data_IF_823124463456
#
_entry.id   IF_823124463456
#
_cell.length_a   1.000
_cell.length_b   1.000
_cell.length_c   1.000
_cell.angle_alpha   90.00
_cell.angle_beta   90.00
_cell.angle_gamma   90.00
#
_symmetry.space_group_name_H-M   'P 1'
#
loop_
_entity.id
_entity.type
_entity.pdbx_description
1 polymer ?
#
# COMPACT_ATOMS: atom_id res chain seq x y z
N UNK A 1 -29.20 34.05 -46.30
CA UNK A 1 -28.96 32.44 -46.63
C UNK A 1 -29.91 31.86 -45.38
N UNK A 2 -30.81 31.93 -45.09
CA UNK A 2 -31.43 31.31 -44.03
C UNK A 2 -33.51 31.59 -44.72
N UNK A 3 -33.58 31.65 -45.44
CA UNK A 3 -34.78 31.74 -45.88
C UNK A 3 -35.13 30.65 -46.50
N UNK A 4 -36.35 30.70 -46.32
CA UNK A 4 -37.31 28.95 -46.84
C UNK A 4 -36.76 29.45 -48.64
N UNK A 5 -36.39 30.31 -49.44
CA UNK A 5 -36.36 30.20 -50.93
C UNK A 5 -33.96 29.74 -51.06
N UNK A 6 -33.80 29.52 -50.00
CA UNK A 6 -32.41 29.49 -50.05
C UNK A 6 -31.91 27.90 -50.18
N UNK A 7 -30.37 27.64 -50.73
CA UNK A 7 -30.60 26.19 -50.82
C UNK A 7 -31.01 25.24 -49.80
N UNK A 8 -30.42 25.48 -48.13
CA UNK A 8 -31.30 24.42 -47.07
C UNK A 8 -32.93 24.65 -47.63
N UNK A 9 -33.85 25.82 -47.74
CA UNK A 9 -34.65 25.77 -47.91
C UNK A 9 -35.61 24.91 -48.97
N UNK A 10 -34.94 24.78 -50.34
CA UNK A 10 -34.97 23.87 -51.21
C UNK A 10 -34.84 22.19 -50.86
N UNK A 11 -33.88 22.12 -49.64
CA UNK A 11 -33.53 20.52 -49.21
C UNK A 11 -34.23 20.18 -48.36
N UNK A 12 -34.60 21.12 -47.10
CA UNK A 12 -35.04 20.81 -45.78
C UNK A 12 -36.46 21.23 -45.83
N UNK A 13 -36.84 22.46 -46.38
CA UNK A 13 -37.95 22.99 -46.12
C UNK A 13 -39.23 22.50 -46.91
N UNK A 14 -40.38 22.40 -46.40
CA UNK A 14 -42.02 21.85 -47.08
C UNK A 14 -41.93 22.21 -48.57
N UNK A 15 -41.96 20.89 -49.30
CA UNK A 15 -41.95 20.39 -50.65
C UNK A 15 -40.46 20.60 -51.27
N UNK A 16 -39.49 20.71 -50.74
CA UNK A 16 -38.55 20.27 -50.68
C UNK A 16 -38.00 18.54 -51.04
N UNK A 17 -36.20 19.09 -51.34
CA UNK A 17 -36.00 17.36 -51.97
C UNK A 17 -36.18 16.27 -50.66
N UNK A 18 -35.76 16.65 -49.38
CA UNK A 18 -36.00 15.33 -48.48
C UNK A 18 -37.43 15.59 -48.18
N UNK A 19 -38.39 16.26 -48.34
CA UNK A 19 -39.81 16.27 -47.54
C UNK A 19 -40.04 15.22 -47.88
N UNK A 20 -40.58 14.03 -48.69
CA UNK A 20 -41.10 12.83 -49.34
C UNK A 20 -40.27 11.70 -47.66
N UNK A 21 -39.00 12.15 -47.30
CA UNK A 21 -38.34 11.25 -46.27
C UNK A 21 -38.47 12.32 -44.78
N UNK A 22 -38.42 12.95 -44.89
CA UNK A 22 -38.22 13.88 -43.25
C UNK A 22 -39.65 14.51 -42.92
N UNK A 23 -40.27 15.13 -44.05
CA UNK A 23 -41.62 16.02 -43.72
C UNK A 23 -43.07 14.77 -43.18
N UNK A 24 -43.91 15.80 -42.31
CA UNK A 24 -44.90 14.74 -41.82
C UNK A 24 -45.69 13.64 -42.50
N UNK A 25 -45.90 14.10 -43.87
CA UNK A 25 -46.37 13.03 -45.15
C UNK A 25 -45.11 12.30 -45.38
N UNK A 26 -43.87 12.26 -45.16
CA UNK A 26 -42.94 11.44 -45.56
C UNK A 26 -42.75 9.83 -44.70
N UNK A 27 -41.55 9.31 -45.13
CA UNK A 27 -41.13 8.20 -44.49
C UNK A 27 -40.99 7.89 -43.23
N UNK A 28 -40.69 8.62 -42.79
CA UNK A 28 -39.73 9.00 -41.65
C UNK A 28 -40.78 9.56 -40.80
N UNK A 29 -41.77 10.67 -41.36
CA UNK A 29 -43.01 11.17 -40.68
C UNK A 29 -43.80 10.10 -39.94
N UNK A 30 -44.14 8.86 -41.60
CA UNK A 30 -45.50 8.24 -41.26
C UNK A 30 -44.69 7.01 -40.20
N UNK A 31 -43.63 6.82 -39.98
CA UNK A 31 -42.64 6.01 -38.68
C UNK A 31 -42.68 6.49 -37.55
N UNK A 32 -42.40 7.92 -37.45
CA UNK A 32 -42.04 8.15 -36.09
C UNK A 32 -43.33 9.78 -35.92
N UNK A 33 -43.45 10.23 -36.70
CA UNK A 33 -44.43 10.99 -36.33
C UNK A 33 -45.85 10.69 -35.22
N UNK A 34 -46.47 11.52 -35.18
CA UNK A 34 -47.51 11.41 -33.70
C UNK A 34 -48.75 10.32 -34.28
N UNK A 35 -48.89 10.66 -35.57
CA UNK A 35 -50.23 9.83 -36.45
C UNK A 35 -49.09 8.54 -37.28
N UNK A 36 -47.66 8.56 -37.33
CA UNK A 36 -47.11 7.67 -37.87
C UNK A 36 -46.86 6.14 -36.68
N UNK A 37 -46.64 5.28 -37.75
CA UNK A 37 -46.70 3.62 -37.06
C UNK A 37 -45.88 3.59 -35.48
N UNK A 38 -45.02 4.12 -35.30
CA UNK A 38 -44.75 4.29 -33.90
C UNK A 38 -45.58 5.09 -32.77
N UNK A 39 -45.92 6.54 -33.54
CA UNK A 39 -47.19 7.25 -32.89
C UNK A 39 -48.20 6.55 -32.50
N UNK A 40 -48.92 5.95 -33.10
CA UNK A 40 -49.79 5.30 -33.12
C UNK A 40 -49.35 4.08 -31.94
N UNK A 41 -48.81 3.48 -31.72
CA UNK A 41 -48.02 2.70 -30.29
C UNK A 41 -47.77 2.80 -29.33
N UNK A 42 -47.07 3.97 -29.61
CA UNK A 42 -46.55 4.66 -27.77
C UNK A 42 -46.65 6.11 -27.66
N UNK A 43 -47.18 6.55 -28.75
CA UNK A 43 -47.54 8.22 -28.50
C UNK A 43 -49.23 7.58 -27.95
N UNK A 44 -49.68 9.26 -27.57
CA UNK A 44 -50.83 9.05 -26.43
C UNK A 44 -52.45 8.64 -27.52
N UNK A 45 -52.81 8.06 -26.64
CA UNK A 45 -54.30 7.15 -27.19
C UNK A 45 -53.60 6.53 -28.40
N UNK A 46 -52.50 5.82 -28.67
CA UNK A 46 -51.92 4.95 -29.31
C UNK A 46 -52.31 3.20 -28.73
N UNK A 47 -51.61 2.32 -29.27
CA UNK A 47 -52.14 0.84 -28.64
C UNK A 47 -51.48 0.59 -27.33
N UNK A 48 -50.33 1.34 -26.76
CA UNK A 48 -49.76 0.88 -25.54
C UNK A 48 -49.95 1.86 -24.21
N UNK A 49 -50.84 2.77 -25.22
CA UNK A 49 -51.33 4.10 -23.84
C UNK A 49 -52.13 3.27 -23.02
N UNK A 50 -53.21 2.35 -23.16
CA UNK A 50 -54.04 1.76 -21.71
C UNK A 50 -53.23 1.08 -20.92
N UNK A 51 -51.99 0.96 -21.22
CA UNK A 51 -51.04 0.00 -20.04
C UNK A 51 -50.05 0.93 -19.61
N UNK A 52 -49.13 1.90 -20.93
CA UNK A 52 -48.29 2.93 -20.28
C UNK A 52 -48.62 4.11 -20.34
N UNK A 53 -49.45 4.69 -20.60
CA UNK A 53 -49.98 5.99 -20.57
C UNK A 53 -50.17 5.72 -18.67
N UNK A 54 -50.54 7.55 -19.07
CA UNK A 54 -50.90 7.99 -17.32
C UNK A 54 -51.87 7.72 -16.78
N UNK A 55 -53.04 7.69 -17.54
CA UNK A 55 -54.10 6.92 -17.41
C UNK A 55 -54.31 5.55 -17.23
N UNK A 56 -53.24 4.88 -18.09
CA UNK A 56 -53.78 3.07 -18.39
C UNK A 56 -53.16 2.49 -17.11
N UNK A 57 -52.71 1.21 -17.15
CA UNK A 57 -52.86 0.34 -16.04
C UNK A 57 -52.13 0.81 -15.59
N UNK A 58 -50.67 0.83 -15.78
CA UNK A 58 -49.48 0.80 -15.08
C UNK A 58 -49.22 2.58 -14.46
N UNK A 59 -49.73 3.47 -15.33
CA UNK A 59 -50.09 4.78 -14.81
C UNK A 59 -51.04 4.48 -13.75
N UNK A 60 -51.72 4.29 -13.26
CA UNK A 60 -53.35 4.27 -12.49
C UNK A 60 -52.33 3.86 -11.16
N UNK A 61 -51.68 2.67 -11.42
CA UNK A 61 -50.52 1.85 -10.30
C UNK A 61 -49.35 2.36 -9.37
N UNK A 62 -48.71 3.31 -10.56
CA UNK A 62 -47.45 3.73 -10.05
C UNK A 62 -47.19 4.94 -10.29
N UNK A 63 -48.17 5.86 -11.30
CA UNK A 63 -47.90 7.23 -11.43
C UNK A 63 -48.23 7.90 -10.59
N UNK A 64 -48.57 9.28 -10.23
CA UNK A 64 -49.03 10.27 -9.21
C UNK A 64 -50.66 9.95 -8.94
N UNK A 65 -51.21 9.97 -7.73
CA UNK A 65 -52.40 9.75 -7.69
C UNK A 65 -52.74 8.21 -7.66
N UNK A 66 -51.85 7.52 -7.94
CA UNK A 66 -52.30 6.13 -8.72
C UNK A 66 -52.32 5.13 -7.26
N UNK A 67 -52.24 4.06 -7.62
CA UNK A 67 -52.92 2.68 -6.58
C UNK A 67 -52.02 2.91 -5.11
N UNK A 68 -49.96 2.78 -5.71
CA UNK A 68 -49.45 2.93 -4.71
C UNK A 68 -49.01 4.24 -4.24
N UNK A 69 -49.14 5.49 -5.03
CA UNK A 69 -49.06 6.76 -4.68
C UNK A 69 -48.88 7.00 -3.24
N UNK A 70 -50.14 5.94 -2.11
CA UNK A 70 -49.94 7.02 -0.69
C UNK A 70 -49.09 6.00 0.05
N UNK A 71 -48.55 5.11 -0.58
CA UNK A 71 -47.38 4.48 -0.21
C UNK A 71 -46.23 5.09 -0.30
N UNK A 72 -45.89 5.07 -1.56
CA UNK A 72 -44.26 5.21 -2.36
C UNK A 72 -44.24 6.82 -2.27
N UNK A 73 -45.16 7.38 -2.86
CA UNK A 73 -45.44 8.77 -3.29
C UNK A 73 -44.84 9.70 -2.25
N UNK A 74 -43.85 11.07 -2.62
CA UNK A 74 -43.25 11.81 -1.64
C UNK A 74 -44.12 12.29 -0.66
N UNK A 75 -45.59 12.35 -0.81
CA UNK A 75 -46.40 12.64 0.29
C UNK A 75 -47.12 11.45 0.68
N UNK A 76 -47.25 9.80 0.51
CA UNK A 76 -47.01 8.84 0.92
C UNK A 76 -46.50 8.34 2.14
N UNK A 77 -47.10 7.20 3.01
CA UNK A 77 -46.56 6.86 3.79
C UNK A 77 -44.45 6.81 4.39
N UNK A 78 -43.94 5.78 3.16
CA UNK A 78 -42.62 5.85 2.99
C UNK A 78 -41.57 7.60 2.43
N UNK A 79 -42.60 8.02 1.64
CA UNK A 79 -41.98 9.78 1.30
C UNK A 79 -42.15 10.62 2.70
N UNK A 80 -43.44 10.18 3.05
CA UNK A 80 -43.03 11.03 5.01
C UNK A 80 -42.51 10.63 6.08
N UNK A 81 -42.15 9.38 5.55
CA UNK A 81 -40.89 8.95 6.83
C UNK A 81 -39.42 9.18 6.48
N UNK A 82 -39.38 8.93 5.01
CA UNK A 82 -37.68 8.43 4.74
C UNK A 82 -37.11 9.49 3.65
N UNK A 83 -38.50 10.72 3.35
CA UNK A 83 -38.08 11.98 2.31
C UNK A 83 -37.46 12.88 3.17
N UNK A 84 -37.07 14.43 2.27
CA UNK A 84 -36.15 14.68 3.07
C UNK A 84 -36.82 15.61 4.27
N UNK A 85 -38.11 15.76 4.19
CA UNK A 85 -38.99 16.55 4.75
C UNK A 85 -39.98 15.84 6.05
N UNK A 86 -39.41 14.56 5.86
CA UNK A 86 -40.68 13.36 6.41
C UNK A 86 -39.21 13.18 7.91
N UNK A 87 -40.08 12.34 8.96
CA UNK A 87 -39.52 12.00 9.76
C UNK A 87 -38.17 11.78 10.21
N UNK A 88 -37.60 11.09 9.66
CA UNK A 88 -36.18 10.53 9.60
C UNK A 88 -35.36 11.49 8.85
N UNK A 89 -35.85 12.36 7.73
CA UNK A 89 -34.94 13.32 7.33
C UNK A 89 -35.17 14.57 8.11
N UNK A 90 -36.06 15.02 8.67
CA UNK A 90 -36.16 16.08 9.87
C UNK A 90 -35.56 15.68 11.12
N UNK A 91 -34.75 14.56 11.43
CA UNK A 91 -33.88 14.28 12.15
C UNK A 91 -32.93 13.92 12.17
N UNK A 92 -32.36 13.66 10.78
CA UNK A 92 -31.05 13.05 10.12
C UNK A 92 -30.56 13.78 9.38
N UNK A 93 -31.38 14.11 8.46
CA UNK A 93 -30.66 15.37 7.88
C UNK A 93 -30.35 16.41 8.18
N UNK A 94 -29.21 17.56 7.15
CA UNK A 94 -28.52 18.25 7.88
C UNK A 94 -29.11 19.52 8.25
N UNK A 95 -30.43 19.42 8.05
CA UNK A 95 -31.44 20.70 8.59
C UNK A 95 -32.30 20.50 9.68
N UNK A 96 -32.16 18.85 10.14
CA UNK A 96 -32.81 18.36 10.96
C UNK A 96 -32.08 18.22 12.14
N UNK A 97 -32.63 17.83 13.19
CA UNK A 97 -32.11 17.75 14.64
C UNK A 97 -30.85 17.44 15.35
N UNK A 98 -30.53 16.34 14.21
CA UNK A 98 -29.02 15.81 14.72
C UNK A 98 -27.89 16.27 13.64
N UNK A 99 -28.65 16.57 12.43
CA UNK A 99 -27.52 17.39 11.87
C UNK A 99 -27.37 19.19 12.09
N UNK A 100 -28.53 19.83 12.39
CA UNK A 100 -28.38 21.09 13.36
C UNK A 100 -27.22 20.93 14.89
N UNK A 101 -27.20 19.78 14.90
CA UNK A 101 -26.52 19.85 16.42
C UNK A 101 -25.26 19.46 16.19
N UNK A 102 -24.78 18.32 15.16
CA UNK A 102 -23.31 17.49 14.83
C UNK A 102 -22.80 17.98 13.46
N UNK A 103 -24.02 18.65 12.99
CA UNK A 103 -22.84 18.58 11.34
C UNK A 103 -22.77 19.81 11.27
N UNK A 104 -21.71 20.44 10.01
CA UNK A 104 -21.18 21.73 9.81
C UNK A 104 -22.19 22.91 10.37
N UNK A 105 -21.69 23.79 11.13
CA UNK A 105 -22.50 25.49 11.50
C UNK A 105 -23.46 24.47 12.62
N UNK A 106 -23.93 23.59 12.75
CA UNK A 106 -24.72 23.03 14.39
C UNK A 106 -23.83 23.46 15.77
N UNK A 107 -24.69 23.06 16.42
CA UNK A 107 -24.98 23.65 17.93
C UNK A 107 -23.23 23.04 18.36
N UNK A 108 -23.03 21.97 18.20
CA UNK A 108 -21.50 21.27 18.46
C UNK A 108 -20.48 21.83 17.41
N UNK A 109 -20.61 22.45 16.41
CA UNK A 109 -19.47 22.62 15.27
C UNK A 109 -18.41 23.73 16.09
N UNK A 110 -18.98 24.93 16.43
CA UNK A 110 -17.85 25.80 17.50
C UNK A 110 -16.88 25.34 18.42
N UNK A 111 -17.16 24.02 18.82
CA UNK A 111 -16.26 23.14 19.87
C UNK A 111 -15.58 21.88 19.25
N UNK A 112 -16.37 21.39 18.42
CA UNK A 112 -15.84 20.04 17.67
C UNK A 112 -15.37 19.70 16.65
N UNK A 113 -15.52 21.11 15.64
CA UNK A 113 -15.55 21.33 14.03
C UNK A 113 -13.77 21.57 13.95
N UNK A 114 -13.11 21.84 13.01
CA UNK A 114 -12.31 22.04 12.30
C UNK A 114 -11.55 23.47 12.97
N UNK A 115 -12.12 24.22 12.99
CA UNK A 115 -12.46 25.81 13.23
C UNK A 115 -12.67 25.96 14.50
N UNK A 116 -13.39 24.79 15.29
CA UNK A 116 -13.65 24.72 16.37
C UNK A 116 -13.16 24.96 17.60
N UNK A 117 -13.02 25.11 18.82
CA UNK A 117 -12.28 25.76 20.23
C UNK A 117 -11.18 24.04 20.40
N UNK A 118 -11.60 23.19 19.85
CA UNK A 118 -10.77 21.87 20.05
C UNK A 118 -9.66 21.69 18.66
N UNK A 119 -10.93 21.94 17.72
CA UNK A 119 -9.91 21.30 16.28
C UNK A 119 -8.33 22.42 16.19
N UNK A 120 -8.93 23.91 16.62
CA UNK A 120 -8.21 25.09 16.57
C UNK A 120 -6.67 24.65 17.94
N UNK A 121 -6.90 23.61 18.60
CA UNK A 121 -6.23 23.68 19.84
C UNK A 121 -5.40 22.51 19.32
N UNK A 122 -5.95 21.17 19.01
CA UNK A 122 -5.65 20.04 18.52
C UNK A 122 -5.01 19.48 17.78
N UNK A 123 -5.75 20.15 16.58
CA UNK A 123 -5.95 19.73 15.18
C UNK A 123 -4.10 20.18 14.32
N UNK A 124 -3.79 19.70 13.51
CA UNK A 124 -2.44 19.73 12.90
C UNK A 124 -1.84 20.80 12.54
N UNK A 125 -2.86 22.33 12.33
CA UNK A 125 -3.18 23.92 12.09
C UNK A 125 -3.25 24.33 13.57
N UNK A 126 -3.44 23.58 14.48
CA UNK A 126 -3.96 23.97 16.00
C UNK A 126 -2.96 24.43 16.24
N UNK A 127 -3.03 24.95 17.89
CA UNK A 127 -1.77 25.35 18.26
C UNK A 127 -1.14 24.58 18.96
N UNK A 128 -1.26 23.19 19.57
CA UNK A 128 -0.66 22.08 19.86
C UNK A 128 -0.33 21.50 18.78
N UNK A 129 -0.92 21.21 17.47
CA UNK A 129 -0.26 21.12 16.28
C UNK A 129 1.32 21.64 15.77
N UNK A 130 0.89 22.70 15.46
CA UNK A 130 1.82 23.89 15.36
C UNK A 130 3.09 24.15 16.55
N UNK A 131 3.28 23.53 17.49
CA UNK A 131 4.11 23.62 18.10
C UNK A 131 4.70 22.23 18.46
N UNK A 132 4.25 21.11 17.93
CA UNK A 132 4.71 19.31 18.25
C UNK A 132 4.52 18.60 17.15
N UNK A 133 3.57 18.66 15.94
CA UNK A 133 3.45 18.28 14.87
C UNK A 133 4.74 18.82 13.74
N UNK A 134 4.47 17.91 12.52
CA UNK A 134 5.67 17.75 11.78
C UNK A 134 5.70 19.77 10.83
N UNK A 135 6.89 20.07 10.72
CA UNK A 135 7.16 21.66 10.55
C UNK A 135 6.58 22.65 11.80
N UNK A 136 6.20 22.32 12.99
CA UNK A 136 6.00 23.19 14.15
C UNK A 136 7.24 23.60 14.83
N UNK A 137 6.47 24.66 15.76
CA UNK A 137 7.95 25.08 16.44
C UNK A 137 9.50 24.46 17.15
N UNK A 138 8.59 22.92 17.60
CA UNK A 138 9.57 21.83 18.47
C UNK A 138 10.13 21.07 17.16
N UNK A 139 9.87 20.86 15.98
CA UNK A 139 10.27 19.85 14.97
C UNK A 139 11.72 20.33 14.61
N UNK A 140 11.94 21.56 14.33
CA UNK A 140 13.68 21.68 13.86
C UNK A 140 14.61 21.49 15.51
N UNK A 141 14.59 20.93 16.23
CA UNK A 141 14.91 20.85 17.46
C UNK A 141 14.68 19.27 17.82
N UNK A 142 13.71 18.39 17.90
CA UNK A 142 13.47 17.32 18.51
C UNK A 142 12.99 16.43 17.15
N UNK A 143 12.66 16.79 15.85
CA UNK A 143 12.34 16.14 14.70
C UNK A 143 13.17 15.14 14.17
N UNK A 144 13.32 14.17 13.38
CA UNK A 144 14.37 13.65 12.97
C UNK A 144 15.54 14.24 12.08
N UNK A 145 15.01 15.08 11.40
CA UNK A 145 15.78 15.73 10.80
C UNK A 145 16.28 17.44 11.94
N UNK A 146 15.63 17.71 12.85
CA UNK A 146 15.89 18.39 13.72
C UNK A 146 17.27 18.30 14.33
N UNK A 147 17.92 19.28 15.04
CA UNK A 147 19.23 19.12 15.90
C UNK A 147 19.69 17.90 16.71
N UNK A 148 18.56 17.63 17.47
CA UNK A 148 18.72 16.62 18.57
C UNK A 148 18.67 14.98 17.31
N UNK A 149 17.38 14.59 16.54
CA UNK A 149 17.40 13.62 15.14
C UNK A 149 18.71 13.48 14.87
N UNK A 150 19.42 14.67 14.23
CA UNK A 150 20.56 14.92 13.32
C UNK A 150 21.87 14.26 14.34
N UNK A 151 21.70 14.45 15.75
CA UNK A 151 22.91 14.19 16.89
C UNK A 151 23.15 12.75 17.30
N UNK A 152 21.42 12.23 17.82
CA UNK A 152 21.32 11.49 18.54
C UNK A 152 20.80 9.76 17.14
N UNK A 153 20.03 10.38 16.10
CA UNK A 153 19.69 9.26 15.77
C UNK A 153 20.51 8.57 14.97
N UNK A 154 20.20 7.35 14.85
CA UNK A 154 21.31 6.82 13.74
C UNK A 154 21.78 6.81 12.98
N UNK A 155 21.28 7.58 11.73
CA UNK A 155 22.09 8.38 10.98
C UNK A 155 22.56 9.62 11.13
N UNK A 156 22.52 10.16 12.73
CA UNK A 156 22.76 11.47 13.08
C UNK A 156 24.38 11.30 13.56
N UNK A 157 24.88 12.10 13.81
CA UNK A 157 26.34 12.44 14.00
C UNK A 157 27.10 11.47 15.04
N UNK A 158 26.36 10.87 16.33
CA UNK A 158 26.61 9.89 17.04
C UNK A 158 26.35 8.39 16.22
N UNK A 159 25.05 8.40 15.74
CA UNK A 159 24.89 7.38 15.13
C UNK A 159 25.77 6.73 14.00
N UNK A 160 26.12 7.42 13.05
CA UNK A 160 27.32 7.28 12.24
C UNK A 160 28.78 7.07 13.20
N UNK A 161 29.14 7.66 14.16
CA UNK A 161 30.30 6.87 15.12
C UNK A 161 30.39 5.94 15.98
N UNK A 162 29.28 5.39 16.38
CA UNK A 162 29.10 4.57 17.70
C UNK A 162 27.99 3.29 17.47
N UNK A 163 27.08 3.42 15.93
CA UNK A 163 26.34 2.33 15.63
C UNK A 163 27.42 1.61 15.20
N UNK A 164 26.51 0.43 14.62
CA UNK A 164 27.30 -0.46 14.64
C UNK A 164 28.11 -0.87 13.33
N UNK A 165 27.40 0.08 12.21
CA UNK A 165 27.85 -0.02 10.71
C UNK A 165 28.42 1.70 10.89
N UNK A 166 28.63 2.45 11.90
CA UNK A 166 29.31 3.13 12.56
C UNK A 166 31.16 3.64 12.13
N UNK A 167 31.53 4.57 12.29
CA UNK A 167 33.13 4.48 12.46
C UNK A 167 33.40 3.74 13.38
N UNK A 168 33.55 3.42 14.53
CA UNK A 168 33.45 2.57 15.51
C UNK A 168 33.61 1.44 15.54
N UNK A 169 32.21 0.99 15.19
CA UNK A 169 31.21 0.15 14.53
C UNK A 169 32.23 -0.76 13.74
N UNK A 170 32.79 -0.26 12.67
CA UNK A 170 33.52 -0.65 11.80
C UNK A 170 34.80 -1.12 11.87
N UNK A 171 35.35 -0.32 13.12
CA UNK A 171 36.96 -0.72 13.47
C UNK A 171 36.78 -2.28 14.53
N UNK A 172 35.64 -2.12 15.54
CA UNK A 172 35.75 -2.88 16.54
C UNK A 172 34.81 -3.89 16.67
N UNK A 173 33.91 -3.96 15.95
CA UNK A 173 32.65 -4.42 15.33
C UNK A 173 33.02 -6.14 15.14
N UNK A 174 32.26 -7.36 15.23
CA UNK A 174 33.05 -8.38 14.81
C UNK A 174 33.63 -8.39 13.37
N UNK A 175 32.35 -7.95 12.43
CA UNK A 175 32.93 -8.35 11.00
C UNK A 175 34.18 -6.66 10.99
N UNK A 176 34.11 -6.04 11.55
CA UNK A 176 34.70 -4.81 11.60
C UNK A 176 36.16 -5.10 11.24
N UNK A 177 37.48 -3.83 11.02
CA UNK A 177 38.52 -3.72 11.17
C UNK A 177 39.69 -5.25 11.88
N UNK A 178 39.10 -4.53 12.86
CA UNK A 178 39.87 -5.38 14.58
C UNK A 178 39.23 -7.00 14.00
N UNK A 179 37.86 -7.36 14.11
CA UNK A 179 36.93 -8.54 14.16
C UNK A 179 37.40 -9.36 13.18
N UNK A 180 37.75 -8.83 11.97
CA UNK A 180 38.22 -9.63 10.85
C UNK A 180 39.67 -9.88 10.97
N UNK A 181 40.74 -8.81 11.85
CA UNK A 181 42.00 -9.79 12.39
C UNK A 181 42.06 -10.55 13.49
N UNK A 182 41.59 -10.01 14.42
CA UNK A 182 41.68 -10.94 15.64
C UNK A 182 40.15 -11.22 16.13
N UNK A 183 39.42 -11.64 15.71
CA UNK A 183 38.45 -12.32 15.91
C UNK A 183 38.49 -13.79 15.20
N UNK A 184 37.26 -14.63 15.92
CA UNK A 184 36.79 -16.05 15.53
C UNK A 184 37.13 -16.11 14.38
N UNK A 185 37.72 -16.98 13.34
CA UNK A 185 37.77 -16.99 12.09
C UNK A 185 38.54 -15.88 11.32
N UNK A 186 39.37 -14.72 12.14
CA UNK A 186 40.41 -13.57 11.97
C UNK A 186 41.65 -14.02 11.02
N UNK A 187 42.37 -13.08 10.71
CA UNK A 187 43.80 -13.31 10.20
C UNK A 187 44.35 -13.93 11.29
N UNK A 188 44.60 -13.51 12.24
CA UNK A 188 45.43 -14.29 13.61
C UNK A 188 44.94 -15.24 14.12
N UNK A 189 43.73 -15.74 14.04
CA UNK A 189 42.95 -17.49 14.78
C UNK A 189 43.43 -18.22 12.77
N UNK A 190 43.26 -17.69 11.79
CA UNK A 190 43.80 -18.36 10.84
C UNK A 190 45.14 -18.66 10.74
N UNK A 191 45.93 -18.38 11.01
CA UNK A 191 47.61 -18.25 11.16
C UNK A 191 48.25 -19.19 12.44
N UNK A 192 47.39 -18.39 13.66
CA UNK A 192 47.69 -19.20 14.96
C UNK A 192 47.04 -19.95 16.02
N UNK A 193 45.82 -20.02 15.54
CA UNK A 193 44.58 -20.82 16.30
C UNK A 193 44.62 -22.40 15.92
N UNK A 194 44.29 -22.85 16.61
CA UNK A 194 43.87 -24.59 16.67
C UNK A 194 43.28 -24.59 14.97
N UNK A 195 43.81 -25.29 13.95
CA UNK A 195 43.90 -25.56 12.48
C UNK A 195 44.15 -24.36 11.73
N UNK A 196 44.83 -23.44 12.72
CA UNK A 196 45.67 -22.33 11.35
C UNK A 196 46.85 -22.88 10.51
N UNK A 197 47.35 -21.98 9.94
CA UNK A 197 48.57 -22.21 8.99
C UNK A 197 49.90 -22.94 9.89
N UNK A 198 49.89 -22.40 11.09
CA UNK A 198 51.12 -22.94 11.75
C UNK A 198 50.83 -24.39 12.30
N UNK A 199 49.73 -24.60 12.72
CA UNK A 199 49.10 -25.77 13.34
C UNK A 199 49.07 -26.69 12.72
N UNK A 200 48.69 -26.19 11.27
CA UNK A 200 48.59 -27.03 10.17
C UNK A 200 50.18 -27.87 9.35
N UNK A 201 51.05 -26.81 9.93
CA UNK A 201 52.51 -27.09 9.93
C UNK A 201 53.20 -28.08 10.50
N UNK A 202 53.23 -27.26 11.79
CA UNK A 202 54.12 -27.67 12.81
C UNK A 202 53.52 -28.25 14.21
N UNK A 203 51.79 -28.22 14.32
CA UNK A 203 50.79 -28.92 15.34
C UNK A 203 51.35 -30.62 14.88
N UNK A 204 51.09 -31.29 15.90
CA UNK A 204 51.16 -32.82 15.91
C UNK A 204 50.87 -33.51 15.21
N UNK A 205 49.36 -33.53 14.48
CA UNK A 205 49.07 -33.72 13.15
C UNK A 205 49.38 -33.54 11.99
N UNK A 206 50.43 -31.82 12.10
CA UNK A 206 50.70 -30.79 10.53
C UNK A 206 51.65 -31.85 10.16
N UNK A 207 52.25 -30.66 9.04
CA UNK A 207 52.96 -31.47 7.84
C UNK A 207 54.14 -32.00 8.37
N UNK A 208 54.68 -31.22 9.54
CA UNK A 208 56.28 -31.54 9.85
C UNK A 208 55.96 -32.52 11.38
N UNK A 209 55.00 -32.23 12.04
CA UNK A 209 54.38 -33.30 13.21
C UNK A 209 54.83 -34.46 12.71
N UNK A 210 53.85 -34.56 11.65
CA UNK A 210 53.56 -36.01 10.99
C UNK A 210 54.81 -36.74 10.05
N UNK A 211 55.44 -35.61 9.65
CA UNK A 211 56.80 -36.22 9.11
C UNK A 211 58.07 -36.71 10.60
N UNK A 212 57.98 -36.22 11.24
CA UNK A 212 59.55 -36.27 12.46
C UNK A 212 58.61 -36.72 13.85
N UNK A 213 57.65 -36.55 14.04
CA UNK A 213 56.98 -36.65 15.58
C UNK A 213 57.05 -38.19 15.37
N UNK A 214 56.84 -38.73 17.27
CA UNK A 214 56.93 -39.93 17.31
C UNK A 214 56.09 -41.08 16.48
N UNK A 215 54.88 -40.74 15.92
CA UNK A 215 53.97 -41.47 15.47
C UNK A 215 54.46 -40.85 13.91
N UNK A 216 55.07 -40.02 13.31
CA UNK A 216 55.14 -39.49 12.02
C UNK A 216 55.74 -40.59 11.28
N UNK A 217 55.83 -40.37 10.04
CA UNK A 217 56.75 -41.36 8.98
C UNK A 217 58.42 -41.64 9.40
N UNK A 218 58.71 -40.83 9.86
CA UNK A 218 60.64 -40.55 10.62
C UNK A 218 60.50 -41.35 11.77
N UNK A 219 59.49 -41.27 12.79
CA UNK A 219 59.45 -41.33 13.90
C UNK A 219 59.04 -43.31 13.04
N UNK A 220 58.14 -43.50 12.81
CA UNK A 220 57.85 -44.75 12.18
C UNK A 220 59.05 -45.56 11.47
N UNK A 221 59.89 -44.83 10.88
CA UNK A 221 60.68 -45.85 10.51
C UNK A 221 62.51 -45.29 11.57
N UNK A 222 62.43 -44.72 12.19
CA UNK A 222 63.69 -44.28 12.96
C UNK A 222 63.70 -44.06 14.76
N UNK A 223 62.54 -44.18 14.79
CA UNK A 223 62.02 -44.31 16.43
C UNK A 223 62.42 -45.85 16.40
N UNK A 224 62.40 -45.86 18.56
CA UNK A 224 62.47 -46.78 18.94
C UNK A 224 61.76 -48.44 18.28
N UNK A 225 60.26 -48.02 18.57
CA UNK A 225 59.10 -48.62 18.22
C UNK A 225 59.49 -48.98 16.26
N UNK A 226 60.00 -48.22 15.91
CA UNK A 226 59.89 -48.09 14.14
C UNK A 226 60.82 -49.51 13.44
N UNK A 227 60.89 -49.29 12.73
CA UNK A 227 61.37 -50.47 11.65
C UNK A 227 62.83 -50.34 11.65
N UNK A 228 63.58 -49.12 11.69
CA UNK A 228 64.89 -49.84 11.92
C UNK A 228 65.18 -50.17 13.44
N UNK A 229 64.43 -49.53 14.40
CA UNK A 229 64.73 -49.26 15.88
C UNK A 229 63.94 -51.40 16.16
N UNK A 230 62.84 -51.79 15.51
CA UNK A 230 62.94 -53.07 15.77
C UNK A 230 63.81 -54.10 15.15
N UNK A 231 64.86 -53.68 13.87
CA UNK A 231 65.64 -54.58 13.08
C UNK A 231 66.77 -54.04 14.93
N UNK A 232 67.54 -53.14 14.45
CA UNK A 232 68.67 -52.52 14.96
C UNK A 232 68.84 -52.37 16.57
N UNK A 233 67.91 -52.22 17.30
CA UNK A 233 67.44 -51.71 18.36
C UNK A 233 67.84 -52.89 19.40
N UNK A 234 67.96 -52.99 21.19
CA UNK A 234 68.71 -53.66 21.94
C UNK A 234 67.39 -54.61 21.94
N UNK A 235 65.99 -54.78 21.49
CA UNK A 235 65.28 -55.13 21.49
C UNK A 235 64.90 -56.34 20.12
N UNK A 236 65.63 -55.45 19.51
CA UNK A 236 65.04 -55.46 17.70
C UNK A 236 66.40 -57.38 17.33
N UNK A 237 65.43 -57.51 15.94
CA UNK A 237 65.65 -58.84 15.49
C UNK A 237 67.52 -59.31 15.29
N UNK A 238 68.23 -57.69 15.04
CA UNK A 238 69.47 -58.04 15.08
C UNK A 238 70.39 -57.82 16.72
N UNK A 239 69.95 -57.09 17.35
CA UNK A 239 70.09 -56.70 19.24
C UNK A 239 70.35 -58.32 19.57
N UNK A 240 68.83 -59.01 19.34
CA UNK A 240 68.96 -60.33 20.02
C UNK A 240 69.38 -61.72 19.25
N UNK A 241 70.59 -61.49 18.55
CA UNK A 241 71.04 -62.36 17.26
C UNK A 241 72.48 -61.52 18.38
N UNK A 242 72.71 -60.37 18.15
CA UNK A 242 74.02 -60.31 18.69
C UNK A 242 74.71 -60.21 20.00
N UNK A 243 73.59 -60.25 21.01
CA UNK A 243 73.50 -60.05 22.90
C UNK A 243 73.50 -61.42 23.09
#
# INVERSE_FOLDING_TARGET
MLGDDGLLGGVLGDGGLLDPVLGDDGLLGGVLGDDGLLGGVLGDGGLLDPVLGDDGLLGGVLGDGGLLDPVLGDDGLLGGVLGDDGLLGGVLGDGGLLGGVLGDGGLLDPVLGDDGLLGGVLGDDGLLGGVLGDGGLLDPVLGDDGLLGGVLGDDGLLGGVLGDDGLLGGVTGDDGLLGGVLGDDGLVDGLLGDDGLVDGLLGDDGLVGGLIGGDGLLGGVLGDDGLLGGVLGDDGLLGGLLG
#
